data_IF_776668073427
#
_entry.id   IF_776668073427
#
_cell.length_a   1.000
_cell.length_b   1.000
_cell.length_c   1.000
_cell.angle_alpha   90.00
_cell.angle_beta   90.00
_cell.angle_gamma   90.00
#
_symmetry.space_group_name_H-M   'P 1'
#
loop_
_entity.id
_entity.type
_entity.pdbx_description
1 polymer ?
#
# COMPACT_ATOMS: atom_id res chain seq x y z
N UNK A 1 -35.04 10.95 6.45
CA UNK A 1 -34.30 9.90 6.91
C UNK A 1 -34.71 8.48 6.19
N UNK A 2 -35.54 7.99 7.59
CA UNK A 2 -36.37 6.95 7.27
C UNK A 2 -36.79 6.34 6.60
N UNK A 3 -38.14 7.13 5.53
CA UNK A 3 -38.82 7.52 4.55
C UNK A 3 -38.00 7.17 3.11
N UNK A 4 -36.54 7.73 3.19
CA UNK A 4 -35.77 7.53 2.02
C UNK A 4 -34.97 6.45 2.07
N UNK A 5 -34.77 5.95 3.28
CA UNK A 5 -33.93 4.86 3.46
C UNK A 5 -34.54 3.36 2.69
N UNK A 6 -36.27 3.93 3.26
CA UNK A 6 -38.00 2.92 2.95
C UNK A 6 -37.25 2.22 1.37
N UNK A 7 -37.45 3.80 0.52
CA UNK A 7 -37.84 3.82 -0.89
C UNK A 7 -35.90 2.70 -1.49
N UNK A 8 -35.25 2.57 -0.67
CA UNK A 8 -34.11 2.09 -1.34
C UNK A 8 -34.09 0.51 -1.29
N UNK A 9 -33.32 0.01 -2.93
CA UNK A 9 -33.59 -1.50 -2.88
C UNK A 9 -32.05 -1.71 -2.13
N UNK A 10 -31.85 -2.57 -1.32
CA UNK A 10 -31.16 -2.75 -0.16
C UNK A 10 -30.79 -4.45 -0.08
N UNK A 11 -31.48 -5.30 -1.29
CA UNK A 11 -31.49 -6.27 -1.23
C UNK A 11 -29.69 -7.54 -1.94
N UNK A 12 -28.88 -6.54 -1.86
CA UNK A 12 -27.24 -6.89 -2.01
C UNK A 12 -26.45 -6.88 -0.64
N UNK A 13 -27.08 -5.96 0.34
CA UNK A 13 -26.63 -5.81 1.58
C UNK A 13 -27.63 -7.06 2.68
N UNK A 14 -28.45 -7.35 2.20
CA UNK A 14 -29.41 -8.28 2.98
C UNK A 14 -28.91 -9.79 2.44
N UNK A 15 -28.25 -10.06 1.35
CA UNK A 15 -27.43 -11.43 0.64
C UNK A 15 -26.24 -11.21 1.56
N UNK A 16 -25.45 -10.27 2.07
CA UNK A 16 -24.31 -10.58 2.63
C UNK A 16 -24.55 -11.29 4.54
N UNK A 17 -25.88 -11.10 4.84
CA UNK A 17 -26.21 -11.61 5.53
C UNK A 17 -26.47 -13.25 5.31
N UNK A 18 -25.85 -14.56 6.23
CA UNK A 18 -26.29 -15.51 6.00
C UNK A 18 -27.53 -15.84 6.83
N UNK A 19 -27.77 -15.61 7.75
CA UNK A 19 -28.94 -15.48 9.25
C UNK A 19 -29.17 -14.02 9.79
N UNK A 20 -30.26 -13.36 9.28
CA UNK A 20 -30.75 -12.55 9.90
C UNK A 20 -31.64 -12.65 11.22
N UNK A 21 -31.09 -12.51 12.65
CA UNK A 21 -31.72 -12.83 14.29
C UNK A 21 -33.01 -11.81 14.40
N UNK A 22 -33.97 -12.73 14.25
CA UNK A 22 -35.19 -11.92 14.97
C UNK A 22 -35.44 -11.02 15.96
N UNK A 23 -34.73 -11.12 16.94
CA UNK A 23 -34.65 -10.27 18.44
C UNK A 23 -33.37 -9.09 18.39
N UNK A 24 -32.45 -8.80 16.76
CA UNK A 24 -31.68 -7.66 16.75
C UNK A 24 -32.07 -7.12 15.44
N UNK A 25 -31.06 -5.36 15.45
CA UNK A 25 -31.00 -4.83 14.16
C UNK A 25 -30.92 -5.07 13.12
N UNK A 26 -32.28 -4.80 12.24
CA UNK A 26 -32.35 -5.52 11.13
C UNK A 26 -30.69 -4.64 10.43
N UNK A 27 -30.43 -5.06 8.92
CA UNK A 27 -29.31 -4.44 7.83
C UNK A 27 -29.83 -3.24 7.68
N UNK A 28 -31.21 -3.31 7.51
CA UNK A 28 -31.63 -1.89 7.15
C UNK A 28 -31.72 -0.62 8.31
N UNK A 29 -32.01 -1.01 9.17
CA UNK A 29 -31.83 -0.51 10.58
C UNK A 29 -30.69 0.03 11.05
N UNK A 30 -29.40 -0.86 10.90
CA UNK A 30 -28.05 -0.54 11.00
C UNK A 30 -27.89 0.37 9.74
N UNK A 31 -28.14 0.52 8.99
CA UNK A 31 -27.69 1.13 7.87
C UNK A 31 -28.23 2.68 7.94
N UNK A 32 -30.01 2.55 7.98
CA UNK A 32 -30.82 4.00 9.29
C UNK A 32 -29.73 4.94 9.92
N UNK A 33 -29.00 3.77 10.89
CA UNK A 33 -28.81 4.47 12.53
C UNK A 33 -27.00 4.74 11.39
N UNK A 34 -26.49 4.17 10.85
CA UNK A 34 -24.80 4.74 10.60
C UNK A 34 -25.12 5.86 9.20
N UNK A 35 -26.13 6.04 8.75
CA UNK A 35 -26.53 7.10 7.72
C UNK A 35 -26.77 8.54 9.12
N UNK A 36 -27.61 8.40 9.77
CA UNK A 36 -27.68 9.13 10.70
C UNK A 36 -26.75 9.43 12.09
N UNK A 37 -26.35 9.02 11.81
CA UNK A 37 -25.01 9.03 12.67
C UNK A 37 -23.59 9.72 12.10
N UNK A 38 -23.49 9.82 10.97
CA UNK A 38 -22.55 10.48 10.03
C UNK A 38 -23.40 11.73 9.94
N UNK A 39 -24.63 12.32 9.50
CA UNK A 39 -25.22 13.29 9.66
C UNK A 39 -24.79 14.09 10.86
N UNK A 40 -25.05 12.94 12.13
CA UNK A 40 -24.63 14.20 13.22
C UNK A 40 -23.29 14.27 13.81
N UNK A 41 -22.51 13.92 12.60
CA UNK A 41 -20.85 13.91 13.10
C UNK A 41 -20.38 12.98 14.06
N UNK A 42 -21.18 11.70 14.52
CA UNK A 42 -21.06 10.51 15.24
C UNK A 42 -20.56 9.46 14.61
N UNK A 43 -18.82 9.47 14.42
CA UNK A 43 -17.94 8.43 13.58
C UNK A 43 -17.99 7.16 14.24
N UNK A 44 -17.15 7.22 15.54
CA UNK A 44 -17.14 6.26 16.40
C UNK A 44 -18.18 4.86 16.63
N UNK A 45 -17.88 3.86 16.68
CA UNK A 45 -18.60 2.99 16.71
C UNK A 45 -19.22 2.18 18.27
N UNK A 46 -18.23 2.83 18.85
CA UNK A 46 -18.59 3.09 20.76
C UNK A 46 -19.82 4.28 21.31
N UNK A 47 -19.39 5.85 20.29
CA UNK A 47 -20.45 6.57 19.96
C UNK A 47 -21.56 5.97 20.14
N UNK A 48 -21.49 5.43 18.51
CA UNK A 48 -22.82 5.34 18.27
C UNK A 48 -23.60 4.02 19.15
N UNK A 49 -23.38 3.04 19.70
CA UNK A 49 -23.68 2.56 20.93
C UNK A 49 -24.08 3.17 21.69
N UNK A 50 -23.49 4.12 22.41
CA UNK A 50 -23.84 5.62 23.29
C UNK A 50 -25.07 6.23 22.96
N UNK A 51 -24.85 6.62 21.37
CA UNK A 51 -26.14 7.13 21.21
C UNK A 51 -27.56 6.51 21.05
N UNK A 52 -27.07 4.97 20.88
CA UNK A 52 -28.29 4.21 20.30
C UNK A 52 -29.09 3.94 21.80
N UNK A 53 -28.27 4.07 22.94
CA UNK A 53 -28.97 3.91 24.34
C UNK A 53 -29.72 5.03 24.76
N UNK A 54 -28.88 6.73 24.05
CA UNK A 54 -29.30 7.75 25.11
C UNK A 54 -30.43 8.33 24.56
N UNK A 55 -30.36 8.66 23.11
CA UNK A 55 -30.62 9.68 22.16
C UNK A 55 -32.16 9.10 21.25
N UNK A 56 -33.29 9.72 21.68
CA UNK A 56 -34.66 9.09 21.13
C UNK A 56 -35.07 9.26 19.83
N UNK A 57 -34.09 9.68 18.97
CA UNK A 57 -33.99 9.56 17.33
C UNK A 57 -33.08 7.91 17.18
N UNK A 58 -32.19 7.96 17.61
CA UNK A 58 -31.96 6.55 17.34
C UNK A 58 -32.52 5.55 18.10
N UNK A 59 -33.18 5.35 18.88
CA UNK A 59 -34.00 4.37 19.60
C UNK A 59 -35.38 4.46 18.94
N UNK A 60 -35.86 5.89 18.03
CA UNK A 60 -36.43 5.44 17.44
C UNK A 60 -36.28 4.75 15.76
N UNK A 61 -35.29 5.05 15.14
CA UNK A 61 -34.00 3.90 14.23
C UNK A 61 -34.53 2.32 14.35
N UNK A 62 -34.39 2.21 15.62
CA UNK A 62 -34.03 1.10 16.42
C UNK A 62 -35.72 0.02 15.97
N UNK A 63 -36.62 0.92 15.96
CA UNK A 63 -38.43 0.34 15.84
C UNK A 63 -38.60 -0.39 17.22
N UNK A 64 -38.03 -0.32 18.46
CA UNK A 64 -38.33 -1.23 19.56
C UNK A 64 -37.14 -2.65 19.57
N UNK A 65 -36.05 -2.61 19.43
CA UNK A 65 -34.96 -3.51 19.23
C UNK A 65 -33.54 -2.93 19.88
N UNK A 66 -33.41 -3.84 20.65
CA UNK A 66 -32.17 -3.68 21.64
C UNK A 66 -31.23 -3.00 20.52
N UNK A 67 -30.33 -1.72 21.57
CA UNK A 67 -29.36 -1.08 21.11
C UNK A 67 -28.32 -2.14 20.57
N UNK A 68 -27.64 -1.99 19.05
CA UNK A 68 -26.66 -2.93 18.65
C UNK A 68 -25.37 -2.35 19.46
N UNK A 69 -24.31 -3.28 19.96
CA UNK A 69 -22.92 -3.22 20.51
C UNK A 69 -22.15 -2.56 19.60
N UNK A 70 -21.02 -1.82 19.39
CA UNK A 70 -20.18 -1.23 18.84
C UNK A 70 -18.71 -2.38 17.99
N UNK A 71 -19.22 -3.35 18.31
CA UNK A 71 -18.74 -4.97 17.81
C UNK A 71 -19.72 -5.02 16.56
N UNK A 72 -21.04 -5.14 16.80
CA UNK A 72 -21.84 -5.34 15.88
C UNK A 72 -21.91 -3.73 14.72
N UNK A 73 -21.60 -3.04 15.21
CA UNK A 73 -21.65 -2.10 13.97
C UNK A 73 -20.05 -2.03 12.98
N UNK A 74 -19.23 -2.22 13.59
CA UNK A 74 -17.38 -2.40 13.03
C UNK A 74 -17.80 -3.68 12.32
N UNK A 75 -18.46 -4.58 12.84
CA UNK A 75 -18.95 -6.20 11.66
C UNK A 75 -19.43 -5.15 10.84
N UNK A 76 -20.37 -4.67 10.83
CA UNK A 76 -21.43 -4.50 9.54
C UNK A 76 -20.90 -3.31 8.61
N UNK A 77 -19.82 -2.34 9.29
CA UNK A 77 -19.05 -1.81 8.11
C UNK A 77 -18.34 -2.40 7.34
N UNK A 78 -17.33 -3.51 8.38
CA UNK A 78 -16.66 -3.99 7.53
C UNK A 78 -16.78 -5.23 6.74
N UNK A 79 -17.84 -6.22 7.29
CA UNK A 79 -17.57 -7.54 6.58
C UNK A 79 -19.28 -7.12 5.96
N UNK A 80 -20.08 -6.25 5.59
CA UNK A 80 -21.47 -6.55 5.31
C UNK A 80 -21.41 -4.92 4.22
N UNK A 81 -21.15 -4.03 4.62
CA UNK A 81 -21.89 -2.72 3.87
C UNK A 81 -20.27 -2.46 2.98
N UNK A 82 -19.02 -2.74 3.27
CA UNK A 82 -18.03 -2.29 2.48
C UNK A 82 -18.56 -3.38 1.19
N UNK A 83 -18.80 -4.34 1.36
CA UNK A 83 -18.95 -5.15 -0.14
C UNK A 83 -20.22 -5.05 -0.78
N UNK A 84 -20.72 -3.86 -0.44
CA UNK A 84 -22.29 -3.49 -1.51
C UNK A 84 -22.47 -2.01 -1.66
N UNK A 85 -21.39 -1.61 -0.75
CA UNK A 85 -20.99 0.21 -0.80
C UNK A 85 -21.10 0.86 -2.08
N UNK A 86 -20.54 0.38 -3.50
CA UNK A 86 -20.67 1.28 -4.63
C UNK A 86 -22.45 0.77 -4.88
N UNK A 87 -22.97 -0.54 -4.78
CA UNK A 87 -24.46 -0.26 -5.43
C UNK A 87 -25.22 0.44 -4.61
N UNK A 88 -24.80 0.33 -3.21
CA UNK A 88 -25.82 1.39 -2.11
C UNK A 88 -25.47 2.71 -2.69
N UNK A 89 -24.35 3.25 -2.71
CA UNK A 89 -24.52 4.60 -3.84
C UNK A 89 -24.86 4.88 -4.99
N UNK A 90 -24.99 3.84 -6.02
CA UNK A 90 -25.49 3.70 -6.94
C UNK A 90 -27.08 3.81 -6.55
N UNK A 91 -27.81 3.21 -5.76
CA UNK A 91 -29.70 3.14 -5.38
C UNK A 91 -29.71 4.90 -4.75
N UNK A 92 -28.87 5.10 -4.08
CA UNK A 92 -28.55 6.90 -3.34
C UNK A 92 -28.84 7.40 -4.73
N UNK A 93 -27.80 7.64 -5.53
CA UNK A 93 -27.86 8.34 -6.56
C UNK A 93 -29.43 8.06 -7.82
N UNK A 94 -29.94 6.83 -7.46
CA UNK A 94 -31.15 6.41 -8.34
C UNK A 94 -32.42 7.41 -8.01
N UNK A 95 -32.48 7.39 -6.50
CA UNK A 95 -32.86 7.75 -5.84
C UNK A 95 -33.36 9.30 -6.04
N UNK A 96 -32.17 9.97 -5.53
CA UNK A 96 -32.27 11.10 -5.20
C UNK A 96 -32.56 12.06 -7.69
N UNK A 97 -31.90 10.81 -8.30
CA UNK A 97 -32.80 11.52 -9.64
C UNK A 97 -34.14 11.78 -9.48
N UNK A 98 -34.86 10.67 -9.50
CA UNK A 98 -36.10 10.03 -9.72
C UNK A 98 -36.82 10.83 -8.34
N UNK A 99 -36.20 11.85 -7.26
CA UNK A 99 -36.93 12.86 -6.96
C UNK A 99 -36.71 14.17 -7.37
N UNK A 100 -35.62 14.31 -8.58
CA UNK A 100 -35.34 15.60 -9.45
C UNK A 100 -33.97 16.54 -8.33
N UNK A 101 -34.10 16.05 -7.54
CA UNK A 101 -32.65 16.63 -6.61
C UNK A 101 -31.37 16.76 -7.10
N UNK A 102 -31.18 15.68 -8.28
CA UNK A 102 -30.02 15.56 -9.12
C UNK A 102 -30.50 15.50 -10.70
N UNK A 103 -30.20 16.39 -11.47
CA UNK A 103 -30.19 16.48 -13.06
C UNK A 103 -29.36 14.97 -13.80
N UNK A 104 -28.28 14.68 -13.25
CA UNK A 104 -27.63 13.87 -14.19
C UNK A 104 -26.76 14.60 -15.65
N UNK A 105 -27.06 16.10 -15.46
CA UNK A 105 -26.50 17.01 -16.34
C UNK A 105 -24.89 16.94 -16.27
N UNK A 106 -24.35 16.86 -14.93
CA UNK A 106 -23.00 17.22 -14.86
C UNK A 106 -22.63 16.16 -13.60
N UNK A 107 -21.07 15.71 -13.63
CA UNK A 107 -20.37 15.39 -13.21
C UNK A 107 -18.94 16.08 -12.17
N UNK A 108 -19.34 16.86 -11.25
CA UNK A 108 -17.75 16.87 -10.51
C UNK A 108 -16.90 15.85 -9.84
N UNK A 109 -15.87 16.04 -10.00
CA UNK A 109 -14.84 14.76 -10.00
C UNK A 109 -13.69 15.56 -9.15
N UNK A 110 -13.80 14.96 -7.97
CA UNK A 110 -12.59 16.34 -7.44
C UNK A 110 -11.49 14.89 -6.33
N UNK A 111 -10.14 15.06 -6.43
CA UNK A 111 -9.39 14.40 -5.21
C UNK A 111 -9.24 15.14 -4.15
N UNK A 112 -9.37 13.64 -2.98
CA UNK A 112 -9.48 14.20 -1.63
C UNK A 112 -7.66 13.62 -1.45
N UNK A 113 -6.90 14.72 -0.80
CA UNK A 113 -5.63 13.72 -0.06
C UNK A 113 -6.27 13.06 1.08
N UNK A 114 -5.68 11.64 1.24
CA UNK A 114 -5.83 11.09 2.40
C UNK A 114 -4.35 10.92 2.91
N UNK A 115 -4.27 11.42 4.46
CA UNK A 115 -2.89 11.88 5.03
C UNK A 115 -2.55 10.29 5.63
N UNK A 116 -1.33 10.01 5.30
CA UNK A 116 -1.09 7.76 5.46
C UNK A 116 -0.24 9.10 7.27
N UNK A 117 0.16 8.13 8.01
CA UNK A 117 0.72 8.22 8.88
C UNK A 117 2.28 8.20 8.78
N UNK A 118 2.90 8.46 7.37
CA UNK A 118 4.20 8.36 6.83
C UNK A 118 4.87 9.67 7.31
N UNK A 119 6.08 9.15 8.03
CA UNK A 119 7.37 10.08 7.97
C UNK A 119 7.58 11.53 6.57
N UNK A 120 7.16 12.63 6.42
CA UNK A 120 7.35 13.61 5.59
C UNK A 120 9.08 13.56 5.19
N UNK A 121 10.11 13.15 6.09
CA UNK A 121 11.26 12.91 5.66
C UNK A 121 11.97 11.65 5.23
N UNK A 122 11.11 10.94 5.15
CA UNK A 122 11.59 9.24 4.92
C UNK A 122 11.28 8.83 3.49
N UNK A 123 10.22 9.72 2.57
CA UNK A 123 10.45 9.30 1.36
C UNK A 123 11.17 8.91 0.36
N UNK A 124 11.28 8.53 -0.25
CA UNK A 124 12.44 7.58 -1.39
C UNK A 124 11.85 7.86 -2.63
N UNK A 125 12.90 8.88 -3.53
CA UNK A 125 12.51 9.24 -5.00
C UNK A 125 12.86 8.57 -6.35
N UNK A 126 11.51 7.87 -6.80
CA UNK A 126 12.45 7.30 -8.09
C UNK A 126 12.94 7.73 -8.53
N UNK A 127 13.41 9.27 -9.14
CA UNK A 127 14.14 9.76 -9.84
C UNK A 127 15.27 9.73 -9.27
N UNK A 128 15.58 9.70 -7.76
CA UNK A 128 17.07 9.23 -7.29
C UNK A 128 17.54 8.24 -7.37
N UNK A 129 16.59 7.30 -7.51
CA UNK A 129 17.13 6.00 -7.40
C UNK A 129 17.64 5.19 -8.68
N UNK A 130 17.26 5.73 -9.97
CA UNK A 130 16.94 5.78 -11.45
C UNK A 130 18.53 6.29 -11.68
N UNK A 131 19.11 7.67 -11.27
CA UNK A 131 20.01 8.25 -11.16
C UNK A 131 21.56 7.42 -10.61
N UNK A 132 21.10 7.35 -9.12
CA UNK A 132 22.12 6.66 -8.34
C UNK A 132 22.13 4.88 -9.15
N UNK A 133 21.20 4.49 -9.79
CA UNK A 133 21.60 3.00 -10.21
C UNK A 133 22.12 3.31 -10.91
N UNK A 134 22.06 4.25 -12.22
CA UNK A 134 22.27 4.56 -13.32
C UNK A 134 24.29 4.54 -13.22
N UNK A 135 24.48 5.28 -12.46
CA UNK A 135 25.86 5.62 -11.70
C UNK A 135 26.40 4.26 -11.15
N UNK A 136 25.61 3.38 -10.42
CA UNK A 136 26.24 2.49 -9.82
C UNK A 136 26.35 1.11 -11.05
N UNK A 137 25.71 1.15 -12.55
CA UNK A 137 26.24 0.54 -13.87
C UNK A 137 27.12 1.01 -14.03
N UNK A 138 28.05 2.27 -14.01
CA UNK A 138 28.59 2.54 -15.02
C UNK A 138 30.21 2.44 -14.26
N UNK A 139 29.80 2.42 -12.73
CA UNK A 139 31.01 1.50 -11.58
C UNK A 139 30.95 0.33 -11.92
N UNK A 140 29.97 -0.13 -12.37
CA UNK A 140 30.40 -1.79 -12.14
C UNK A 140 30.54 -2.62 -13.82
N UNK A 141 30.27 -1.77 -14.94
CA UNK A 141 31.42 -1.89 -15.99
C UNK A 141 32.76 -1.65 -15.91
N UNK A 142 33.19 -0.73 -15.41
CA UNK A 142 34.34 -0.37 -14.86
C UNK A 142 35.49 -1.58 -14.56
N UNK A 143 34.08 -1.79 -13.47
CA UNK A 143 34.86 -2.73 -12.24
C UNK A 143 35.08 -4.39 -13.45
N UNK A 144 34.03 -4.62 -14.01
CA UNK A 144 33.93 -5.90 -14.93
C UNK A 144 35.46 -6.17 -15.85
N UNK A 145 35.35 -5.12 -16.42
CA UNK A 145 36.61 -4.89 -17.23
C UNK A 145 38.51 -4.86 -16.25
N UNK A 146 38.22 -4.23 -15.16
CA UNK A 146 38.91 -4.84 -14.41
C UNK A 146 39.51 -6.01 -13.92
N UNK A 147 38.32 -6.89 -13.41
CA UNK A 147 38.01 -8.08 -13.16
C UNK A 147 38.63 -8.70 -14.68
N UNK A 148 38.33 -8.54 -15.58
CA UNK A 148 38.48 -9.50 -16.56
C UNK A 148 39.94 -9.42 -17.24
N UNK A 149 40.65 -8.31 -17.26
CA UNK A 149 42.10 -7.55 -17.59
C UNK A 149 43.01 -8.32 -16.61
N UNK A 150 42.53 -8.43 -15.00
CA UNK A 150 43.31 -8.93 -14.00
C UNK A 150 43.42 -10.18 -14.07
N UNK A 151 42.63 -10.97 -14.17
CA UNK A 151 42.08 -12.97 -14.00
C UNK A 151 42.57 -13.21 -15.03
N UNK A 152 42.07 -12.28 -16.42
CA UNK A 152 42.66 -13.30 -17.60
C UNK A 152 41.22 -13.64 -17.88
N UNK A 153 39.92 -13.73 -17.59
CA UNK A 153 38.71 -14.53 -18.06
C UNK A 153 37.67 -13.25 -18.66
N UNK A 154 36.55 -13.69 -19.67
CA UNK A 154 35.47 -13.12 -20.18
C UNK A 154 34.38 -13.35 -19.72
N UNK A 155 33.57 -12.06 -19.41
CA UNK A 155 32.54 -12.52 -19.15
C UNK A 155 31.25 -11.94 -19.86
N UNK A 156 30.68 -12.68 -21.11
CA UNK A 156 29.32 -12.28 -21.99
C UNK A 156 28.39 -11.65 -21.71
N UNK A 157 28.22 -10.37 -21.75
CA UNK A 157 26.38 -9.67 -21.53
C UNK A 157 26.58 -8.56 -22.33
N UNK A 158 25.39 -8.96 -22.77
CA UNK A 158 24.49 -7.82 -24.01
C UNK A 158 24.07 -6.31 -23.46
N UNK A 159 25.36 -5.53 -22.97
CA UNK A 159 25.69 -4.31 -23.30
C UNK A 159 24.71 -3.99 -22.19
N UNK A 160 24.05 -4.73 -21.04
CA UNK A 160 23.75 -4.05 -19.53
C UNK A 160 23.79 -5.46 -18.85
N UNK A 161 24.58 -4.77 -17.73
CA UNK A 161 25.08 -5.72 -16.43
C UNK A 161 23.71 -5.88 -15.49
N UNK A 162 23.29 -7.57 -15.54
CA UNK A 162 22.11 -7.79 -14.51
C UNK A 162 22.56 -8.70 -13.69
N UNK A 163 22.18 -8.42 -12.49
CA UNK A 163 22.27 -9.52 -11.01
C UNK A 163 23.00 -10.58 -11.53
N UNK A 164 22.37 -11.23 -12.57
CA UNK A 164 22.92 -12.73 -12.86
C UNK A 164 24.37 -12.83 -13.85
N UNK A 165 24.99 -11.87 -14.25
CA UNK A 165 26.12 -11.18 -14.62
C UNK A 165 27.01 -11.05 -13.78
N UNK A 166 26.53 -10.38 -12.59
CA UNK A 166 27.54 -10.14 -11.22
C UNK A 166 27.54 -11.09 -10.58
N UNK A 167 26.49 -12.15 -10.31
CA UNK A 167 26.55 -13.42 -9.99
C UNK A 167 27.71 -14.80 -10.65
N UNK A 168 27.59 -14.53 -12.02
CA UNK A 168 28.84 -15.22 -13.10
C UNK A 168 30.32 -14.89 -11.96
N UNK A 169 29.73 -13.24 -12.32
CA UNK A 169 31.45 -13.21 -12.06
C UNK A 169 31.89 -13.36 -10.31
N UNK A 170 31.40 -13.39 -9.42
CA UNK A 170 31.33 -13.87 -8.56
C UNK A 170 31.75 -15.27 -8.34
N UNK A 171 31.24 -16.35 -9.06
CA UNK A 171 31.37 -17.72 -8.85
C UNK A 171 32.25 -17.66 -9.74
N UNK A 172 32.87 -16.94 -10.77
CA UNK A 172 35.06 -17.10 -11.22
C UNK A 172 35.52 -17.15 -10.65
N UNK A 173 35.54 -15.63 -9.40
CA UNK A 173 36.16 -15.17 -8.52
C UNK A 173 35.66 -16.13 -7.01
N UNK A 174 35.42 -16.45 -6.94
CA UNK A 174 35.37 -17.70 -5.84
C UNK A 174 36.46 -19.05 -6.46
N UNK A 175 35.88 -19.36 -8.06
CA UNK A 175 36.87 -20.32 -8.24
C UNK A 175 38.50 -19.82 -7.88
N UNK A 176 39.02 -19.18 -8.24
CA UNK A 176 40.55 -18.75 -8.38
C UNK A 176 40.60 -18.47 -7.12
N UNK A 177 39.77 -17.98 -6.54
CA UNK A 177 39.91 -18.04 -4.73
C UNK A 177 40.61 -19.48 -4.36
N UNK A 178 39.51 -20.65 -4.83
CA UNK A 178 39.78 -22.22 -4.16
C UNK A 178 40.86 -22.67 -5.09
N UNK A 179 41.28 -22.72 -6.08
CA UNK A 179 41.79 -23.28 -7.12
C UNK A 179 43.85 -22.40 -6.79
N UNK A 180 43.61 -20.93 -6.31
CA UNK A 180 45.12 -20.50 -5.60
C UNK A 180 45.23 -20.57 -4.07
N UNK A 181 43.91 -21.25 -3.76
CA UNK A 181 44.15 -21.34 -1.91
C UNK A 181 44.30 -20.29 -1.50
N UNK A 182 43.80 -19.22 -1.38
CA UNK A 182 43.70 -17.83 -0.98
C UNK A 182 42.77 -17.59 0.55
N UNK A 183 43.45 -17.78 1.74
CA UNK A 183 42.82 -17.73 3.10
C UNK A 183 42.42 -16.06 3.34
N UNK A 184 41.15 -15.86 3.33
CA UNK A 184 40.76 -14.49 3.49
C UNK A 184 41.06 -14.05 4.65
N UNK A 185 42.16 -12.35 4.99
CA UNK A 185 42.39 -11.81 6.20
C UNK A 185 41.45 -10.86 6.10
N UNK A 186 41.17 -11.08 7.82
CA UNK A 186 39.92 -10.23 8.51
C UNK A 186 40.76 -9.55 9.55
N UNK A 187 39.93 -8.80 10.14
CA UNK A 187 40.45 -7.35 11.22
C UNK A 187 41.20 -6.12 10.55
N UNK A 188 42.28 -5.59 11.45
CA UNK A 188 43.17 -4.39 11.34
C UNK A 188 44.40 -4.63 11.13
N UNK A 189 45.38 -4.71 10.25
CA UNK A 189 47.11 -4.67 10.41
C UNK A 189 47.62 -5.55 9.19
N UNK A 190 46.60 -6.35 8.41
CA UNK A 190 47.41 -7.36 7.41
C UNK A 190 47.02 -6.52 6.07
N UNK A 191 47.56 -6.60 5.25
CA UNK A 191 46.93 -6.17 3.75
C UNK A 191 46.25 -7.21 3.09
N UNK A 192 44.77 -6.76 2.53
CA UNK A 192 43.86 -7.67 1.78
C UNK A 192 44.44 -8.07 0.32
N UNK A 193 44.70 -8.82 -0.16
CA UNK A 193 44.69 -9.84 -1.26
C UNK A 193 43.76 -8.95 -2.50
N UNK A 194 44.27 -8.42 -3.79
CA UNK A 194 43.73 -8.42 -4.82
C UNK A 194 42.24 -8.35 -5.01
N UNK A 195 42.04 -9.88 -4.98
CA UNK A 195 40.99 -11.30 -5.22
C UNK A 195 39.68 -10.53 -3.97
N UNK A 196 40.39 -10.64 -2.56
CA UNK A 196 39.87 -10.63 -1.96
C UNK A 196 38.83 -9.06 -1.60
N UNK A 197 39.90 -7.91 -1.86
CA UNK A 197 39.11 -6.11 -2.76
C UNK A 197 38.19 -6.62 -3.77
N UNK A 198 38.50 -7.07 -4.69
CA UNK A 198 37.18 -7.72 -5.54
C UNK A 198 35.82 -8.20 -5.26
N UNK A 199 35.79 -9.32 -4.73
CA UNK A 199 35.38 -10.12 -4.17
C UNK A 199 33.71 -9.40 -2.81
N UNK A 200 35.03 -8.32 -2.07
CA UNK A 200 34.39 -7.69 -1.15
C UNK A 200 33.26 -6.21 -1.88
N UNK A 201 34.14 -6.31 -2.88
CA UNK A 201 33.66 -4.62 -3.65
C UNK A 201 32.57 -5.59 -4.50
N UNK A 202 32.45 -6.51 -5.47
CA UNK A 202 31.40 -7.28 -6.01
C UNK A 202 30.09 -7.32 -5.41
N UNK A 203 30.11 -8.27 -3.97
CA UNK A 203 29.01 -8.44 -2.86
C UNK A 203 28.53 -7.16 -2.68
N UNK A 204 29.05 -5.66 -2.59
CA UNK A 204 28.85 -4.47 -2.24
C UNK A 204 27.92 -4.01 -3.50
N UNK A 205 28.04 -4.51 -5.01
CA UNK A 205 27.48 -3.75 -5.60
C UNK A 205 26.38 -4.73 -5.96
N UNK A 206 26.17 -6.05 -5.69
CA UNK A 206 25.38 -7.15 -5.81
C UNK A 206 23.74 -6.53 -4.70
N UNK A 207 24.95 -6.05 -3.38
CA UNK A 207 23.56 -5.47 -2.32
C UNK A 207 23.02 -4.31 -3.02
N UNK A 208 24.21 -3.37 -3.51
CA UNK A 208 23.31 -2.03 -3.92
C UNK A 208 22.16 -2.35 -4.54
N UNK A 209 22.50 -3.16 -5.88
CA UNK A 209 22.02 -3.45 -7.27
C UNK A 209 20.70 -3.90 -6.56
N UNK A 210 20.32 -5.03 -5.66
CA UNK A 210 19.20 -5.49 -5.34
C UNK A 210 18.75 -5.00 -4.54
N UNK A 211 18.98 -3.31 -3.72
CA UNK A 211 18.88 -2.47 -2.89
C UNK A 211 17.21 -1.48 -3.68
N UNK A 212 18.56 -1.31 -5.01
CA UNK A 212 17.46 -0.36 -5.92
C UNK A 212 16.64 -1.13 -6.49
N UNK A 213 16.45 -1.93 -7.33
CA UNK A 213 15.82 -2.77 -7.74
C UNK A 213 14.45 -3.16 -6.90
N UNK A 214 14.68 -3.71 -5.37
CA UNK A 214 13.64 -3.85 -4.33
C UNK A 214 12.90 -2.29 -4.04
N UNK A 215 13.62 -1.23 -4.02
CA UNK A 215 12.92 0.33 -4.45
C UNK A 215 12.42 0.49 -5.36
N UNK A 216 12.75 0.51 -6.43
CA UNK A 216 11.78 0.45 -7.51
C UNK A 216 10.35 -0.27 -7.77
N UNK A 217 11.06 -1.26 -7.61
CA UNK A 217 9.80 -2.47 -7.42
C UNK A 217 8.85 -1.99 -6.68
N UNK A 218 9.07 -1.14 -5.47
CA UNK A 218 7.95 -0.80 -4.35
C UNK A 218 7.22 0.69 -4.91
N UNK A 219 8.12 1.26 -5.74
CA UNK A 219 7.78 2.11 -6.55
C UNK A 219 6.79 2.32 -7.47
N UNK A 220 6.62 1.22 -7.96
CA UNK A 220 6.10 0.96 -9.56
C UNK A 220 5.74 2.16 -10.42
N UNK A 221 4.58 2.61 -10.39
CA UNK A 221 4.34 3.60 -11.74
C UNK A 221 4.66 4.87 -10.80
N UNK A 222 4.27 4.67 -9.40
CA UNK A 222 4.57 6.29 -8.19
C UNK A 222 6.41 6.95 -8.19
N UNK A 223 5.71 8.46 -8.57
CA UNK A 223 7.34 9.18 -8.19
C UNK A 223 8.40 8.66 -6.96
N UNK A 224 7.42 8.16 -6.02
CA UNK A 224 7.94 8.24 -4.68
C UNK A 224 7.08 7.08 -3.91
N UNK A 225 7.72 6.88 -2.39
CA UNK A 225 7.05 6.23 -1.86
C UNK A 225 8.11 6.45 -0.25
N UNK A 226 7.16 6.20 1.65
CA UNK A 226 7.77 6.37 2.26
C UNK A 226 7.93 5.06 2.84
N UNK A 227 9.17 5.41 3.46
CA UNK A 227 9.60 3.92 4.31
C UNK A 227 9.13 3.56 5.70
N UNK A 228 8.10 4.75 5.91
CA UNK A 228 7.21 3.93 7.32
C UNK A 228 6.28 3.44 6.88
N UNK A 229 5.36 4.05 5.80
CA UNK A 229 4.16 3.25 4.93
C UNK A 229 4.65 3.46 3.15
N UNK A 230 4.82 1.84 3.02
CA UNK A 230 5.16 1.66 1.61
C UNK A 230 3.98 2.60 0.55
N UNK A 231 2.79 2.03 0.99
CA UNK A 231 1.87 2.79 0.19
C UNK A 231 1.41 4.15 -0.23
N UNK A 232 2.21 5.13 1.17
CA UNK A 232 2.28 6.60 0.83
C UNK A 232 3.23 6.89 0.02
N UNK A 233 2.39 7.80 -1.45
CA UNK A 233 2.99 8.81 -2.00
C UNK A 233 3.35 10.12 -1.92
N UNK A 234 4.41 10.74 -2.13
CA UNK A 234 4.46 12.33 -1.22
C UNK A 234 3.60 13.00 -2.73
N UNK A 235 2.40 13.69 -1.86
CA UNK A 235 1.65 14.67 -3.03
C UNK A 235 1.81 15.81 -1.48
N UNK A 236 2.31 16.72 -2.74
CA UNK A 236 2.31 18.90 -2.35
C UNK A 236 1.48 18.93 -2.75
N UNK A 237 0.47 19.93 -2.17
CA UNK A 237 -0.53 20.76 -2.55
C UNK A 237 -0.05 21.96 -2.49
N UNK A 238 -0.86 22.87 -3.09
CA UNK A 238 -0.67 24.22 -3.73
C UNK A 238 -0.32 25.35 -2.68
N UNK A 239 -1.23 24.94 -1.25
CA UNK A 239 -0.58 25.68 -0.50
C UNK A 239 0.27 25.24 0.75
N UNK A 240 1.35 24.41 0.38
CA UNK A 240 2.23 23.80 1.08
C UNK A 240 3.97 24.58 0.17
#
# INVERSE_FOLDING_TARGET
LSAFVEGMELSDLYQTYGRIKKNQATPRQLFKIMVYASMNRIYSSRDIETACRRDINFMYLLEGKPAPDHATFARFISLHFAQCSKKTLAEVSKLLYSLGEISGKSIFIDGTKIESVANKYTFVWKKAITKNQAKLFDKILVFVEECENLYGFRIAYNGKVSLHTLKRLRKKLCRIRQEEGIVFVHGTGRRKTYLQKSLETLETYIAKLKEYNKKLYVCGDRNSYSKTDPDATFMRMKED
#
